data_IF_406997831690
#
_entry.id   IF_406997831690
#
_cell.length_a   1.000
_cell.length_b   1.000
_cell.length_c   1.000
_cell.angle_alpha   90.00
_cell.angle_beta   90.00
_cell.angle_gamma   90.00
#
_symmetry.space_group_name_H-M   'P 1'
#
loop_
_entity.id
_entity.type
_entity.pdbx_description
1 polymer ?
#
# COMPACT_ATOMS: atom_id res chain seq x y z
N UNK A 1 4.39 -0.72 -16.41
CA UNK A 1 4.61 -0.27 -14.78
C UNK A 1 4.88 1.13 -14.93
N UNK A 2 3.88 2.06 -14.56
CA UNK A 2 4.33 3.81 -14.80
C UNK A 2 5.08 3.47 -12.70
N UNK A 3 6.57 4.38 -13.08
CA UNK A 3 6.49 4.52 -11.77
C UNK A 3 5.77 5.79 -10.95
N UNK A 4 5.24 4.86 -9.88
CA UNK A 4 5.21 5.48 -8.66
C UNK A 4 6.24 6.95 -8.02
N UNK A 5 7.48 6.28 -8.52
CA UNK A 5 8.91 7.20 -8.47
C UNK A 5 8.54 8.79 -8.70
N UNK A 6 7.67 9.05 -9.56
CA UNK A 6 7.53 10.56 -10.39
C UNK A 6 6.68 11.14 -9.33
N UNK A 7 6.45 10.61 -8.29
CA UNK A 7 5.09 11.64 -7.60
C UNK A 7 5.63 12.48 -6.00
N UNK A 8 7.03 13.16 -6.06
CA UNK A 8 7.24 13.84 -5.07
C UNK A 8 8.77 13.75 -5.37
N UNK A 9 9.18 15.18 -4.74
CA UNK A 9 10.56 15.54 -4.68
C UNK A 9 11.58 14.50 -3.15
N UNK A 10 12.08 13.42 -3.76
CA UNK A 10 12.94 12.92 -2.52
C UNK A 10 12.55 11.35 -2.37
N UNK A 11 11.39 10.82 -3.43
CA UNK A 11 10.63 9.96 -3.31
C UNK A 11 11.62 8.44 -3.41
N UNK A 12 11.93 7.18 -2.91
CA UNK A 12 12.79 6.29 -2.90
C UNK A 12 11.96 5.24 -3.30
N UNK A 13 11.37 4.67 -4.38
CA UNK A 13 10.60 3.51 -4.99
C UNK A 13 11.45 2.16 -4.72
N UNK A 14 10.69 1.38 -3.82
CA UNK A 14 11.36 0.10 -3.51
C UNK A 14 10.76 -1.11 -4.32
N UNK A 15 10.60 -1.95 -5.73
CA UNK A 15 9.58 -2.76 -5.74
C UNK A 15 9.76 -3.86 -4.73
N UNK A 16 8.77 -4.46 -4.03
CA UNK A 16 8.50 -6.00 -3.92
C UNK A 16 8.66 -7.26 -4.66
N UNK A 17 9.65 -8.19 -3.93
CA UNK A 17 9.29 -9.21 -4.97
C UNK A 17 7.56 -9.44 -4.60
N UNK A 18 7.07 -10.61 -5.87
CA UNK A 18 5.44 -10.95 -5.95
C UNK A 18 5.80 -12.16 -4.16
N UNK A 19 4.67 -11.92 -3.86
CA UNK A 19 4.68 -12.80 -2.47
C UNK A 19 4.71 -14.19 -3.02
N UNK A 20 5.43 -14.83 -2.43
CA UNK A 20 6.00 -16.15 -2.59
C UNK A 20 4.45 -17.18 -2.51
N UNK A 21 4.32 -18.14 -3.16
CA UNK A 21 3.44 -19.16 -3.34
C UNK A 21 2.74 -19.27 -2.26
N UNK A 22 3.64 -20.42 -1.67
CA UNK A 22 3.03 -20.90 -0.23
C UNK A 22 2.50 -19.38 0.71
N UNK A 23 2.91 -18.81 1.45
CA UNK A 23 2.56 -17.62 1.99
C UNK A 23 1.19 -16.84 1.59
N UNK A 24 0.89 -17.17 0.07
CA UNK A 24 -0.46 -16.64 -0.26
C UNK A 24 -1.33 -17.80 -0.20
N UNK A 25 -0.65 -18.83 0.04
CA UNK A 25 -1.64 -20.05 0.44
C UNK A 25 -2.35 -20.07 1.76
N UNK A 26 -1.35 -19.79 2.94
CA UNK A 26 -1.56 -19.97 3.88
C UNK A 26 -1.95 -18.72 4.68
N UNK A 27 -2.02 -17.41 3.89
CA UNK A 27 -2.60 -16.04 3.90
C UNK A 27 -4.23 -16.13 3.75
N UNK A 28 -4.10 -16.85 2.56
CA UNK A 28 -5.48 -17.32 1.95
C UNK A 28 -6.95 -18.05 2.75
N UNK A 29 -5.94 -18.87 3.52
CA UNK A 29 -6.43 -20.29 4.93
C UNK A 29 -6.69 -18.88 5.81
N UNK A 30 -5.88 -18.39 6.51
CA UNK A 30 -5.69 -18.08 7.36
C UNK A 30 -6.82 -16.83 7.90
N UNK A 31 -6.75 -15.60 6.53
CA UNK A 31 -7.38 -14.30 6.92
C UNK A 31 -8.23 -14.22 6.03
N UNK A 32 -8.68 -14.69 4.81
CA UNK A 32 -9.41 -14.30 3.44
C UNK A 32 -10.42 -15.79 3.51
N UNK A 33 -10.76 -16.69 4.49
CA UNK A 33 -11.50 -17.71 4.00
C UNK A 33 -11.63 -18.47 3.01
N UNK A 34 -10.40 -19.03 2.50
CA UNK A 34 -9.90 -19.49 1.32
C UNK A 34 -10.20 -18.71 0.04
N UNK A 35 -10.47 -17.53 0.27
CA UNK A 35 -11.08 -16.46 -1.42
C UNK A 35 -9.56 -16.18 -1.52
N UNK A 36 -9.64 -16.76 -2.31
CA UNK A 36 -8.00 -15.55 -3.11
C UNK A 36 -8.35 -14.68 -4.27
N UNK A 37 -9.24 -14.15 -4.16
CA UNK A 37 -9.96 -12.69 -4.83
C UNK A 37 -9.73 -11.79 -3.83
N UNK A 38 -9.73 -12.14 -2.81
CA UNK A 38 -9.31 -10.83 -1.28
C UNK A 38 -7.86 -10.66 -0.97
N UNK A 39 -7.11 -11.42 -2.05
CA UNK A 39 -5.39 -11.32 -1.66
C UNK A 39 -5.20 -9.96 -2.47
N UNK A 40 -4.57 -9.04 -1.38
CA UNK A 40 -4.86 -7.78 -1.50
C UNK A 40 -2.90 -7.33 -2.07
N UNK A 41 -2.17 -7.92 -1.49
CA UNK A 41 -0.74 -7.78 -1.22
C UNK A 41 0.24 -8.80 -2.04
N UNK A 42 -0.08 -9.42 -2.87
CA UNK A 42 0.52 -10.24 -4.43
C UNK A 42 1.57 -9.32 -4.96
N UNK A 43 1.11 -8.80 -5.15
CA UNK A 43 2.14 -7.52 -6.05
C UNK A 43 2.03 -5.88 -5.14
N UNK A 44 3.67 -5.77 -4.08
CA UNK A 44 3.74 -4.95 -3.59
C UNK A 44 4.86 -4.11 -3.57
N UNK A 45 5.42 -2.59 -3.29
CA UNK A 45 6.05 -2.12 -3.44
C UNK A 45 5.96 -1.35 -2.02
N UNK A 46 7.05 -0.56 -2.12
CA UNK A 46 7.60 0.43 -0.59
C UNK A 46 8.00 2.03 -1.42
N UNK A 47 7.24 2.58 -0.97
CA UNK A 47 7.45 4.08 -0.96
C UNK A 47 7.95 4.70 0.13
N UNK A 48 9.23 5.23 -0.14
CA UNK A 48 10.08 6.22 1.13
C UNK A 48 10.46 7.70 0.84
N UNK A 49 9.65 8.37 1.66
CA UNK A 49 10.41 9.87 1.71
C UNK A 49 11.08 10.16 3.14
N UNK A 50 11.50 11.62 2.66
CA UNK A 50 13.04 12.15 4.31
C UNK A 50 11.82 12.46 4.77
N UNK A 51 10.70 12.81 4.17
CA UNK A 51 9.73 13.77 5.29
C UNK A 51 8.32 13.49 5.01
N UNK A 52 7.29 13.61 6.25
CA UNK A 52 6.27 13.60 6.38
C UNK A 52 5.41 13.87 5.54
N UNK A 53 5.73 15.19 4.61
CA UNK A 53 5.29 16.36 4.27
C UNK A 53 5.04 15.44 2.78
N UNK A 54 6.10 14.57 2.34
CA UNK A 54 6.24 14.15 1.25
C UNK A 54 5.00 12.70 1.47
N UNK A 55 5.00 11.87 2.20
CA UNK A 55 3.87 10.63 2.74
C UNK A 55 2.68 11.64 2.85
N UNK A 56 2.08 12.46 2.96
CA UNK A 56 0.95 13.15 2.19
C UNK A 56 1.08 13.96 1.66
N UNK A 57 1.87 14.18 0.27
CA UNK A 57 1.66 14.59 -0.66
C UNK A 57 1.20 13.39 -1.78
N UNK A 58 2.15 12.35 -1.09
CA UNK A 58 1.54 10.93 -1.84
C UNK A 58 0.18 10.39 -2.25
N UNK A 59 -0.18 10.50 -1.08
CA UNK A 59 -1.56 10.26 -0.59
C UNK A 59 -2.46 10.96 -1.10
N UNK A 60 -2.71 12.27 -1.27
CA UNK A 60 -3.57 13.39 -1.92
C UNK A 60 -3.65 12.62 -2.96
N UNK A 61 -2.05 12.80 -4.10
CA UNK A 61 -2.12 12.44 -5.24
C UNK A 61 -2.75 11.00 -5.62
N UNK A 62 -2.64 9.96 -5.13
CA UNK A 62 -3.61 9.00 -5.16
C UNK A 62 -5.06 8.61 -4.47
N UNK A 63 -5.66 9.85 -3.98
CA UNK A 63 -6.65 9.84 -3.66
C UNK A 63 -7.74 10.50 -5.00
N UNK A 64 -6.54 11.64 -5.74
CA UNK A 64 -6.95 12.44 -6.91
C UNK A 64 -7.39 11.77 -8.04
N UNK A 65 -6.54 10.80 -7.84
CA UNK A 65 -6.31 9.69 -9.24
C UNK A 65 -7.66 8.19 -8.63
N UNK A 66 -8.04 8.45 -7.88
CA UNK A 66 -8.85 7.55 -7.27
C UNK A 66 -10.41 8.14 -7.55
N UNK A 67 -10.39 9.38 -7.65
CA UNK A 67 -11.59 9.97 -7.61
C UNK A 67 -11.72 10.53 -9.55
N UNK A 68 -10.76 10.47 -10.49
CA UNK A 68 -10.63 10.95 -11.50
C UNK A 68 -11.35 9.85 -12.67
N UNK A 69 -12.05 8.34 -12.03
CA UNK A 69 -12.57 7.47 -12.91
C UNK A 69 -11.64 7.37 -13.97
N UNK A 70 -11.98 6.02 -14.68
CA UNK A 70 -11.88 5.59 -16.29
C UNK A 70 -10.31 4.79 -16.32
N UNK A 71 -9.96 4.50 -17.57
CA UNK A 71 -8.74 3.81 -17.58
C UNK A 71 -7.53 4.24 -16.83
N UNK A 72 -7.08 3.55 -15.87
CA UNK A 72 -5.80 3.94 -14.75
C UNK A 72 -6.03 4.28 -13.58
N UNK A 73 -7.38 4.44 -13.60
CA UNK A 73 -7.63 4.29 -12.02
C UNK A 73 -7.54 3.28 -10.82
N UNK A 74 -6.91 4.13 -9.44
CA UNK A 74 -6.86 3.55 -8.62
C UNK A 74 -8.16 3.43 -7.67
N UNK A 75 -8.48 2.08 -7.60
CA UNK A 75 -9.54 1.76 -6.49
C UNK A 75 -8.84 1.87 -4.79
N UNK A 76 -8.93 2.39 -3.99
CA UNK A 76 -8.62 2.51 -2.71
C UNK A 76 -9.40 1.76 -2.17
N UNK A 77 -9.03 0.59 -2.16
CA UNK A 77 -9.83 -0.70 -1.30
C UNK A 77 -9.91 -0.60 0.62
N UNK A 78 -8.61 -0.28 0.70
CA UNK A 78 -8.11 0.03 2.53
C UNK A 78 -6.62 0.99 2.75
N UNK A 79 -6.85 1.63 4.09
CA UNK A 79 -5.73 2.45 4.18
C UNK A 79 -5.55 1.76 5.72
N UNK A 80 -4.61 1.35 5.79
CA UNK A 80 -3.76 0.97 7.19
C UNK A 80 -2.68 2.05 7.49
N UNK A 81 -3.56 2.92 8.27
CA UNK A 81 -3.19 3.79 9.42
C UNK A 81 -2.41 3.37 11.10
N UNK A 82 -1.32 3.34 10.48
CA UNK A 82 -0.33 2.91 12.04
C UNK A 82 0.41 3.94 12.39
N UNK A 83 0.00 5.13 12.12
CA UNK A 83 0.99 6.51 12.62
C UNK A 83 -0.39 6.63 13.51
N UNK A 84 -1.74 6.49 13.64
CA UNK A 84 -2.50 6.62 14.14
C UNK A 84 -2.30 6.72 16.23
N UNK A 85 -2.59 7.60 16.70
CA UNK A 85 -2.58 7.74 18.37
C UNK A 85 -2.93 6.17 19.51
N UNK A 86 -4.30 6.03 18.84
CA UNK A 86 -4.91 4.96 19.30
C UNK A 86 -4.37 3.66 18.10
N UNK A 87 -3.37 3.26 17.48
CA UNK A 87 -2.54 2.40 16.82
C UNK A 87 -1.51 1.66 17.93
N UNK A 88 -1.78 0.76 18.44
CA UNK A 88 -0.72 -0.22 19.86
C UNK A 88 -0.50 -1.10 18.53
N UNK A 89 1.09 -1.55 19.05
CA UNK A 89 1.44 -2.45 18.54
C UNK A 89 3.18 -3.13 19.59
N UNK A 90 3.21 -4.15 19.81
CA UNK A 90 3.90 -4.68 20.67
C UNK A 90 5.19 -4.50 19.72
N UNK A 91 5.53 -4.20 18.52
CA UNK A 91 6.96 -3.77 18.15
C UNK A 91 7.63 -2.54 18.05
N UNK A 92 6.32 -1.37 18.02
CA UNK A 92 6.68 0.38 18.09
C UNK A 92 6.68 -0.21 16.45
N UNK A 93 6.61 -0.26 15.69
CA UNK A 93 6.62 -0.44 14.07
C UNK A 93 5.27 0.50 13.51
N UNK A 94 5.89 0.92 12.75
CA UNK A 94 4.97 2.42 12.06
C UNK A 94 5.15 2.91 10.81
N UNK A 95 4.10 2.57 10.06
CA UNK A 95 3.95 2.93 8.48
C UNK A 95 2.45 3.22 8.23
N UNK A 96 2.24 3.70 6.76
CA UNK A 96 0.84 3.73 6.00
C UNK A 96 1.02 2.98 4.70
N UNK A 97 -0.02 2.28 5.21
CA UNK A 97 0.11 1.28 3.82
C UNK A 97 -1.72 1.25 2.92
N UNK A 98 -1.61 1.58 1.67
CA UNK A 98 -2.55 1.88 0.57
C UNK A 98 -2.99 0.34 0.59
N UNK A 99 -3.80 -0.03 0.29
CA UNK A 99 -4.30 -1.64 -0.56
C UNK A 99 -5.33 -0.98 -1.07
N UNK A 100 -4.96 -0.81 -2.46
CA UNK A 100 -5.61 -0.73 -4.25
C UNK A 100 -5.51 -1.87 -4.48
#
# INVERSE_FOLDING_TARGET
VSSWAGWGNGARYVPGPVKHARRVIEKCIRVYGRDAAAITDLVRCTITYPSLHGVLALFEAVKERSDMGGTGMIRIRRVKNRLDVGYSDETGYRDLALLV
#
